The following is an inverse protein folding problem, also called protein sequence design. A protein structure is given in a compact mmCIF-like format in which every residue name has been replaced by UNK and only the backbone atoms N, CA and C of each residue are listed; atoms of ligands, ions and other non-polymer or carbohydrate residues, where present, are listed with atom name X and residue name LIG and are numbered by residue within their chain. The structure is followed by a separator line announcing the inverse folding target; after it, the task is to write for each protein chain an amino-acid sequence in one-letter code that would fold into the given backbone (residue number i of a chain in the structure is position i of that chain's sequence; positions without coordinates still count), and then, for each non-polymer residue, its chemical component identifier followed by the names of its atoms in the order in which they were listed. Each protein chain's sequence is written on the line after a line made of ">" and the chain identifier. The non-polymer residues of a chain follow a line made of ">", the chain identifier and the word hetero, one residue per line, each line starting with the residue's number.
data_IF_057647464961
#
_entry.id   IF_057647464961
#
_cell.length_a   1.000
_cell.length_b   1.000
_cell.length_c   1.000
_cell.angle_alpha   90.00
_cell.angle_beta   90.00
_cell.angle_gamma   90.00
#
_symmetry.space_group_name_H-M   'P 1'
#
loop_
_entity.id
_entity.type
_entity.pdbx_description
1 polymer ?
#
# COMPACT_ATOMS: atom_id res chain seq x y z
N UNK A 1 -21.51 3.31 -30.44
CA UNK A 1 -21.09 2.26 -29.34
C UNK A 1 -19.87 2.36 -29.44
N UNK A 2 -18.55 2.18 -28.03
CA UNK A 2 -17.25 2.21 -27.80
C UNK A 2 -16.72 1.18 -28.73
N UNK A 3 -15.65 0.85 -28.91
CA UNK A 3 -14.88 -0.27 -29.35
C UNK A 3 -14.55 -1.00 -28.44
N UNK A 4 -14.34 -2.14 -28.25
CA UNK A 4 -14.00 -3.39 -27.53
C UNK A 4 -12.71 -3.01 -26.73
N UNK A 5 -11.88 -2.11 -27.26
CA UNK A 5 -10.25 -1.69 -27.12
C UNK A 5 -10.32 0.08 -26.23
N UNK A 6 -11.44 0.63 -26.25
CA UNK A 6 -11.81 1.64 -25.87
C UNK A 6 -12.19 1.45 -24.07
N UNK A 7 -13.25 0.27 -24.37
CA UNK A 7 -13.85 -0.24 -23.24
C UNK A 7 -12.67 -0.76 -22.27
N UNK A 8 -11.84 -1.40 -22.92
CA UNK A 8 -10.61 -2.30 -21.89
C UNK A 8 -10.19 -1.48 -21.32
N UNK A 9 -9.53 -0.07 -22.04
CA UNK A 9 -8.59 1.07 -21.42
C UNK A 9 -9.37 1.72 -20.79
N UNK A 10 -10.70 1.79 -21.22
CA UNK A 10 -11.18 2.42 -19.74
C UNK A 10 -11.23 1.76 -18.33
N UNK A 11 -11.47 0.41 -18.43
CA UNK A 11 -11.93 -0.36 -17.46
C UNK A 11 -10.38 -0.59 -16.74
N UNK A 12 -9.46 -0.68 -17.37
CA UNK A 12 -7.91 -0.28 -16.98
C UNK A 12 -7.21 1.02 -16.31
N UNK A 13 -7.83 2.37 -16.61
CA UNK A 13 -7.54 3.46 -16.15
C UNK A 13 -8.49 3.27 -14.54
N UNK A 14 -10.04 2.98 -15.18
CA UNK A 14 -10.52 3.00 -13.72
C UNK A 14 -9.64 1.97 -12.12
N UNK A 15 -8.90 0.88 -13.05
CA UNK A 15 -8.22 -0.30 -12.01
C UNK A 15 -6.92 0.86 -11.61
N UNK A 16 -6.39 1.39 -12.38
CA UNK A 16 -4.94 1.97 -11.79
C UNK A 16 -6.08 3.57 -10.62
N UNK A 17 -6.75 3.85 -10.99
CA UNK A 17 -7.51 5.05 -10.61
C UNK A 17 -7.84 4.77 -8.91
N UNK A 18 -8.39 3.39 -8.77
CA UNK A 18 -9.07 2.95 -7.44
C UNK A 18 -7.35 2.44 -6.62
N UNK A 19 -6.45 2.25 -7.55
CA UNK A 19 -5.22 1.44 -6.62
C UNK A 19 -4.48 3.20 -6.00
N UNK A 20 -4.93 3.76 -7.10
CA UNK A 20 -3.83 5.26 -6.57
C UNK A 20 -4.47 5.66 -5.53
N UNK A 21 -5.91 5.27 -5.29
CA UNK A 21 -6.60 6.24 -4.62
C UNK A 21 -6.16 5.20 -3.36
N UNK A 22 -6.35 3.85 -3.31
CA UNK A 22 -5.97 2.88 -1.94
C UNK A 22 -4.28 3.18 -1.37
N UNK A 23 -3.67 3.33 -2.79
CA UNK A 23 -2.22 4.05 -1.90
C UNK A 23 -1.60 4.86 -1.43
N UNK A 24 -2.43 6.07 -1.71
CA UNK A 24 -2.49 7.46 -1.08
C UNK A 24 -3.17 7.33 0.57
N UNK A 25 -4.65 6.65 0.13
CA UNK A 25 -5.24 6.43 1.77
C UNK A 25 -3.95 6.05 2.63
N UNK A 26 -3.35 4.67 2.51
CA UNK A 26 -2.46 4.15 3.33
C UNK A 26 -1.05 4.67 3.38
N UNK A 27 -1.26 6.02 3.01
CA UNK A 27 -0.18 7.13 3.25
C UNK A 27 0.00 7.38 4.74
N UNK A 28 1.19 7.47 4.95
CA UNK A 28 1.01 8.45 7.30
C UNK A 28 1.68 9.81 6.73
N UNK A 29 0.69 10.79 6.86
CA UNK A 29 1.38 12.06 6.68
C UNK A 29 2.61 11.91 7.82
N UNK A 30 2.59 11.63 9.23
CA UNK A 30 3.95 11.67 9.92
C UNK A 30 4.87 11.30 9.28
N UNK A 31 5.06 10.68 7.85
CA UNK A 31 6.44 10.14 7.69
C UNK A 31 6.39 10.50 6.16
N UNK A 32 5.84 12.37 6.01
CA UNK A 32 5.96 12.72 4.63
C UNK A 32 6.10 11.93 3.41
N UNK A 33 5.02 11.00 3.44
CA UNK A 33 4.49 10.20 2.52
C UNK A 33 5.28 9.20 1.56
N UNK A 34 6.37 9.18 2.78
CA UNK A 34 7.15 7.62 2.71
C UNK A 34 6.98 6.55 3.70
N UNK A 35 7.24 5.50 3.13
CA UNK A 35 6.58 4.09 3.63
C UNK A 35 5.59 3.35 3.05
N UNK A 36 5.39 3.65 1.63
CA UNK A 36 3.99 3.72 1.05
C UNK A 36 4.10 2.31 0.95
N UNK A 37 2.78 1.51 1.60
CA UNK A 37 2.15 -0.02 1.69
C UNK A 37 1.06 0.00 1.31
N UNK A 38 0.59 -0.78 -0.01
CA UNK A 38 -0.40 -1.09 0.24
C UNK A 38 -0.58 -3.07 0.24
N UNK A 39 -1.61 -3.39 0.73
CA UNK A 39 -2.21 -5.14 0.93
C UNK A 39 -3.14 -5.29 0.53
N UNK A 40 -3.19 -6.19 -1.17
CA UNK A 40 -4.33 -6.56 -1.54
C UNK A 40 -4.69 -8.18 -0.73
N UNK A 41 -5.68 -8.53 -0.42
CA UNK A 41 -6.10 -9.86 -0.09
C UNK A 41 -6.39 -10.75 -1.25
N UNK A 42 -6.77 -11.74 -1.09
CA UNK A 42 -7.46 -12.74 -2.11
C UNK A 42 -8.87 -12.25 -2.88
N UNK A 43 -9.66 -12.03 -1.87
CA UNK A 43 -11.01 -11.24 -1.70
C UNK A 43 -10.81 -10.02 -3.51
N UNK A 44 -9.92 -9.30 -2.58
CA UNK A 44 -9.88 -7.72 -3.29
C UNK A 44 -9.24 -8.09 -4.60
N UNK A 45 -8.08 -8.82 -4.68
CA UNK A 45 -7.32 -9.42 -6.16
C UNK A 45 -8.89 -10.06 -7.16
N UNK A 46 -9.67 -10.92 -6.62
CA UNK A 46 -10.75 -11.97 -7.04
C UNK A 46 -11.57 -10.67 -7.73
N UNK A 47 -11.55 -9.82 -7.19
CA UNK A 47 -12.50 -8.38 -7.96
C UNK A 47 -11.76 -7.63 -8.57
N UNK A 48 -10.69 -7.01 -8.26
CA UNK A 48 -9.63 -6.27 -9.61
C UNK A 48 -9.65 -7.00 -10.68
N UNK A 49 -9.47 -8.34 -10.59
CA UNK A 49 -9.16 -9.11 -11.91
C UNK A 49 -8.06 -9.85 -11.86
N UNK A 50 -7.68 -9.63 -13.10
CA UNK A 50 -6.29 -10.46 -13.14
C UNK A 50 -4.73 -10.60 -12.83
N UNK A 51 -4.17 -10.91 -12.13
CA UNK A 51 -2.88 -10.09 -11.36
C UNK A 51 -1.81 -9.81 -12.27
N UNK A 52 -1.69 -10.14 -13.11
CA UNK A 52 -0.66 -9.41 -14.33
C UNK A 52 -1.57 -8.24 -14.38
N UNK A 53 -2.71 -7.33 -14.57
CA UNK A 53 -3.37 -6.47 -14.99
C UNK A 53 -3.20 -5.46 -13.74
N UNK A 54 -3.44 -6.03 -12.63
CA UNK A 54 -3.75 -5.52 -11.24
C UNK A 54 -2.06 -4.96 -11.10
N UNK A 55 -1.07 -5.94 -10.68
CA UNK A 55 0.09 -5.58 -10.68
C UNK A 55 0.63 -4.59 -11.62
N UNK A 56 0.60 -4.46 -12.68
CA UNK A 56 0.78 -3.31 -13.61
C UNK A 56 0.35 -2.00 -13.54
N UNK A 57 -1.22 -2.19 -13.23
CA UNK A 57 -1.94 -0.84 -12.68
C UNK A 57 -1.47 -0.54 -10.96
N UNK A 58 -0.84 -1.52 -10.41
CA UNK A 58 -0.21 -0.73 -8.78
C UNK A 58 0.97 0.12 -8.97
N UNK A 59 1.64 -0.62 -10.25
CA UNK A 59 3.39 0.39 -10.41
C UNK A 59 2.90 1.32 -11.60
N UNK A 60 1.62 1.81 -12.42
CA UNK A 60 1.50 2.54 -12.86
C UNK A 60 0.98 3.71 -11.89
N UNK A 61 0.00 3.57 -10.70
CA UNK A 61 -0.11 4.09 -9.90
C UNK A 61 0.41 4.61 -8.57
N UNK A 62 1.81 3.87 -8.67
CA UNK A 62 3.22 4.27 -7.83
C UNK A 62 3.55 5.08 -8.13
N UNK A 63 4.02 5.12 -9.71
CA UNK A 63 4.65 5.87 -10.38
C UNK A 63 3.84 7.22 -10.55
N UNK A 64 2.95 7.24 -10.68
CA UNK A 64 1.77 8.64 -10.17
C UNK A 64 1.84 9.59 -8.86
N UNK A 65 2.51 8.47 -7.96
CA UNK A 65 2.83 9.09 -6.43
C UNK A 65 4.16 9.19 -6.59
N UNK A 66 4.94 8.89 -7.65
CA UNK A 66 6.45 8.82 -7.29
C UNK A 66 6.65 8.08 -6.51
N UNK A 67 6.17 6.67 -6.05
CA UNK A 67 7.25 5.49 -5.19
C UNK A 67 8.00 4.91 -6.15
N UNK A 68 8.52 4.24 -5.85
CA UNK A 68 9.78 2.77 -6.88
C UNK A 68 9.00 1.75 -6.10
N UNK A 69 7.99 1.33 -7.20
CA UNK A 69 6.94 0.40 -6.58
C UNK A 69 7.56 -1.08 -6.68
N UNK A 70 7.42 -1.78 -5.80
CA UNK A 70 7.45 -3.03 -6.29
C UNK A 70 6.60 -4.13 -5.36
N UNK A 71 6.14 -5.18 -6.28
CA UNK A 71 5.01 -5.87 -5.94
C UNK A 71 5.76 -7.34 -5.83
N UNK A 72 5.08 -7.82 -4.40
CA UNK A 72 5.29 -9.21 -4.46
C UNK A 72 4.01 -9.86 -3.72
N UNK A 73 3.90 -11.56 -4.53
CA UNK A 73 2.91 -12.26 -3.92
C UNK A 73 2.73 -13.38 -2.85
N UNK A 74 1.97 -13.00 -1.17
CA UNK A 74 2.64 -14.25 -0.12
C UNK A 74 1.05 -14.44 0.29
N UNK A 75 0.99 -15.84 0.03
CA UNK A 75 0.20 -16.58 0.81
C UNK A 75 -1.71 -15.71 0.30
N UNK A 76 -1.47 -15.57 -1.03
CA UNK A 76 -2.60 -15.17 -1.98
C UNK A 76 -2.78 -13.46 -1.35
N UNK A 77 -2.09 -13.25 -0.51
CA UNK A 77 -1.92 -11.08 -0.66
C UNK A 77 -0.98 -10.62 -1.54
N UNK A 78 -1.19 -9.88 -2.23
CA UNK A 78 -0.23 -8.88 -2.97
C UNK A 78 -0.23 -7.61 -2.28
N UNK A 79 1.29 -7.75 -2.23
CA UNK A 79 2.22 -6.46 -1.55
C UNK A 79 2.29 -5.46 -2.63
N UNK A 80 1.98 -4.48 -2.23
CA UNK A 80 2.71 -3.19 -3.34
C UNK A 80 3.39 -2.15 -2.34
N UNK A 81 4.84 -2.22 -2.52
CA UNK A 81 5.42 -1.67 -1.66
C UNK A 81 6.18 -0.45 -2.13
N UNK A 82 6.80 0.82 -1.42
CA UNK A 82 7.07 1.32 -2.06
C UNK A 82 8.80 1.97 -1.41
N UNK A 83 9.68 1.34 -2.85
CA UNK A 83 11.42 0.88 -2.04
C UNK A 83 12.07 2.23 -2.34
N UNK A 84 11.54 3.69 -2.47
CA UNK A 84 12.21 4.80 -2.45
C UNK A 84 13.20 4.92 -1.16
N UNK A 85 14.28 5.13 -1.72
CA UNK A 85 15.36 5.70 -0.41
C UNK A 85 15.12 6.73 0.47
N UNK A 86 14.97 5.93 1.96
CA UNK A 86 14.36 6.95 2.96
C UNK A 86 15.36 7.90 3.64
N UNK A 87 14.92 9.02 3.89
CA UNK A 87 15.97 10.05 4.32
C UNK A 87 16.17 9.47 5.48
N UNK A 88 17.33 9.91 6.01
CA UNK A 88 17.44 9.52 7.55
C UNK A 88 16.99 10.37 8.83
N UNK A 89 16.11 11.43 8.33
CA UNK A 89 15.20 11.84 9.26
C UNK A 89 13.87 11.65 9.74
N UNK A 90 13.76 10.72 8.48
CA UNK A 90 12.22 10.02 8.34
C UNK A 90 12.41 8.03 8.86
N UNK A 91 13.68 7.99 8.97
CA UNK A 91 14.13 6.73 9.17
C UNK A 91 13.99 6.81 10.74
N UNK A 92 14.95 8.09 11.45
CA UNK A 92 14.20 8.26 12.69
C UNK A 92 13.42 8.25 13.26
N UNK A 93 12.28 8.76 12.68
CA UNK A 93 10.81 9.43 12.93
C UNK A 93 10.20 8.23 13.28
N UNK A 94 9.97 7.47 12.23
CA UNK A 94 9.81 5.99 12.34
C UNK A 94 10.26 4.68 13.04
N UNK A 95 11.44 5.03 13.56
CA UNK A 95 12.56 4.63 14.29
C UNK A 95 11.83 4.51 15.80
N UNK A 96 11.28 6.00 16.39
CA UNK A 96 11.29 6.57 17.24
C UNK A 96 9.55 5.91 17.29
N UNK A 97 8.73 6.59 16.43
CA UNK A 97 7.37 5.78 16.29
C UNK A 97 6.86 4.36 16.89
N UNK A 98 8.05 3.32 16.16
CA UNK A 98 7.97 2.28 16.26
C UNK A 98 8.24 2.01 17.59
N UNK A 99 9.39 2.48 18.26
CA UNK A 99 9.79 2.25 20.16
C UNK A 99 8.71 3.14 20.65
N UNK A 100 8.42 3.93 20.44
CA UNK A 100 7.20 4.34 21.26
C UNK A 100 5.73 3.36 21.30
N UNK A 101 5.74 3.10 20.25
CA UNK A 101 4.73 2.29 20.19
C UNK A 101 4.41 0.70 21.07
N UNK A 102 5.53 0.22 20.72
CA UNK A 102 5.97 -0.74 21.17
C UNK A 102 6.38 -0.72 23.08
N UNK A 103 6.61 0.22 23.59
CA UNK A 103 6.68 0.41 25.18
C UNK A 103 5.29 0.55 25.44
N UNK A 104 4.13 0.96 25.14
CA UNK A 104 2.87 1.14 25.06
C UNK A 104 2.56 0.10 25.51
N UNK A 105 2.55 -1.00 24.24
CA UNK A 105 1.61 -2.45 24.25
C UNK A 105 2.73 -2.91 25.18
N UNK A 106 3.49 -2.88 26.00
CA UNK A 106 4.21 -3.44 26.69
C UNK A 106 4.11 -3.18 28.10
N UNK A 107 3.33 -1.62 28.55
CA UNK A 107 2.65 -0.91 29.35
C UNK A 107 1.14 -1.51 29.50
N UNK A 108 0.56 -1.69 28.28
CA UNK A 108 -0.98 -1.82 28.38
C UNK A 108 -0.88 -3.75 28.82
N UNK A 109 0.10 -4.56 28.39
CA UNK A 109 0.07 -6.12 28.68
C UNK A 109 0.40 -6.53 30.33
N UNK A 110 1.36 -5.53 30.73
CA UNK A 110 1.94 -5.61 32.14
C UNK A 110 0.74 -4.66 32.77
N UNK A 111 -0.52 -3.97 32.33
CA UNK A 111 -1.55 -3.82 33.92
C UNK A 111 -2.64 -5.28 34.19
N UNK A 112 -2.64 -5.44 34.96
CA UNK A 112 -3.36 -6.24 35.25
C UNK A 112 -4.69 -6.06 35.19
N UNK A 113 -5.30 -6.98 34.01
CA UNK A 113 -6.36 -7.43 33.34
C UNK A 113 -7.59 -7.57 34.92
N UNK A 114 -8.11 -6.41 35.38
CA UNK A 114 -9.02 -6.21 36.54
C UNK A 114 -10.50 -7.23 35.96
N UNK A 115 -10.50 -8.36 36.29
CA UNK A 115 -11.80 -8.98 36.14
C UNK A 115 -12.68 -9.41 37.36
#
# INVERSE_FOLDING_TARGET
>A
MPSKDELARRRYEKLVDRLESLMRAALKPEFEDYYGQLILGADDLAEMGELKDVRRAAREAGQRLAWKTTTHLVGGRLFVLDEREVPERIERLAGDAAAAAMDRFWEESRRPRLT
#
